data_IF_494174772552
#
_entry.id   IF_494174772552
#
_cell.length_a   1.000
_cell.length_b   1.000
_cell.length_c   1.000
_cell.angle_alpha   90.00
_cell.angle_beta   90.00
_cell.angle_gamma   90.00
#
_symmetry.space_group_name_H-M   'P 1'
#
loop_
_entity.id
_entity.type
_entity.pdbx_description
1 polymer ?
#
# COMPACT_ATOMS: atom_id res chain seq x y z
N UNK A 1 -1.25 -23.96 20.52
CA UNK A 1 -1.81 -22.38 19.83
C UNK A 1 -1.31 -21.25 19.90
N UNK A 2 -0.85 -20.28 21.04
CA UNK A 2 -0.62 -19.25 20.69
C UNK A 2 0.71 -19.55 21.16
N UNK A 3 1.52 -20.13 21.80
CA UNK A 3 3.16 -20.25 21.67
C UNK A 3 3.05 -20.57 19.85
N UNK A 4 2.78 -21.32 18.96
CA UNK A 4 2.92 -21.46 17.46
C UNK A 4 2.92 -20.07 16.57
N UNK A 5 1.44 -19.38 17.38
CA UNK A 5 1.07 -18.46 17.10
C UNK A 5 2.61 -16.92 17.24
N UNK A 6 3.12 -17.00 17.99
CA UNK A 6 4.68 -16.19 18.51
C UNK A 6 5.68 -17.26 17.96
N UNK A 7 5.63 -18.25 17.86
CA UNK A 7 6.90 -18.67 16.70
C UNK A 7 6.78 -18.44 15.43
N UNK A 8 5.60 -18.53 14.66
CA UNK A 8 5.25 -18.03 12.77
C UNK A 8 5.87 -16.25 13.20
N UNK A 9 5.31 -15.57 14.01
CA UNK A 9 5.37 -14.38 13.48
C UNK A 9 6.46 -14.38 14.23
N UNK A 10 7.20 -14.32 15.33
CA UNK A 10 8.72 -13.62 15.49
C UNK A 10 9.78 -14.37 14.24
N UNK A 11 9.12 -15.72 14.05
CA UNK A 11 10.63 -16.43 12.57
C UNK A 11 10.38 -15.42 11.50
N UNK A 12 8.85 -14.52 11.12
CA UNK A 12 8.50 -13.87 10.09
C UNK A 12 9.19 -12.66 10.48
N UNK A 13 9.61 -12.24 11.26
CA UNK A 13 10.10 -10.95 12.01
C UNK A 13 8.79 -9.65 12.22
N UNK A 14 8.05 -10.36 12.41
CA UNK A 14 6.69 -9.62 12.47
C UNK A 14 6.06 -9.33 11.08
N UNK A 15 6.40 -9.58 10.56
CA UNK A 15 5.96 -9.49 8.66
C UNK A 15 4.24 -10.25 8.64
N UNK A 16 4.36 -11.40 9.12
CA UNK A 16 3.39 -12.26 9.09
C UNK A 16 1.94 -11.85 9.48
N UNK A 17 0.90 -11.45 9.15
CA UNK A 17 -0.49 -11.17 9.70
C UNK A 17 -1.45 -12.68 9.69
N UNK A 18 -2.60 -12.30 10.47
CA UNK A 18 -3.19 -13.85 10.95
C UNK A 18 -3.36 -14.74 9.75
N UNK A 19 -3.53 -14.15 8.37
CA UNK A 19 -3.75 -15.10 7.49
C UNK A 19 -2.62 -16.21 7.00
N UNK A 20 -1.11 -15.38 6.92
CA UNK A 20 0.11 -16.12 6.89
C UNK A 20 0.63 -17.04 8.24
N UNK A 21 0.28 -16.70 9.31
CA UNK A 21 0.45 -17.60 10.38
C UNK A 21 -0.51 -18.74 10.21
N UNK A 22 -1.83 -18.34 9.86
CA UNK A 22 -3.09 -19.79 9.78
C UNK A 22 -2.40 -20.57 8.64
N UNK A 23 -1.44 -20.32 7.83
CA UNK A 23 -0.80 -21.11 6.68
C UNK A 23 -0.15 -21.57 7.27
N UNK A 24 1.23 -21.24 8.22
CA UNK A 24 2.10 -21.77 8.72
C UNK A 24 1.54 -22.43 9.71
N UNK A 25 0.76 -22.54 10.45
CA UNK A 25 0.52 -22.86 12.12
C UNK A 25 -0.70 -24.53 10.88
N UNK A 26 -1.08 -24.42 9.78
CA UNK A 26 -1.93 -25.16 9.10
C UNK A 26 -0.63 -26.71 8.42
N UNK A 27 0.55 -25.77 8.29
CA UNK A 27 1.28 -26.52 7.71
C UNK A 27 2.11 -27.48 8.95
N UNK A 28 1.83 -27.25 10.12
CA UNK A 28 2.25 -27.91 11.00
C UNK A 28 1.10 -28.91 11.40
N UNK A 29 0.16 -28.94 10.73
CA UNK A 29 -0.97 -29.50 11.39
C UNK A 29 -1.55 -29.49 12.35
N UNK A 30 -1.44 -27.60 12.60
CA UNK A 30 -2.43 -27.56 14.00
C UNK A 30 -3.99 -26.96 13.54
N UNK A 31 -4.73 -28.06 14.44
CA UNK A 31 -6.28 -27.80 13.69
C UNK A 31 -6.84 -26.95 14.68
N UNK A 32 -7.19 -25.02 13.70
CA UNK A 32 -7.81 -23.85 13.97
C UNK A 32 -8.21 -23.62 13.13
N UNK A 33 -9.20 -22.96 12.95
CA UNK A 33 -9.89 -22.28 11.32
C UNK A 33 -9.03 -20.64 11.88
N UNK A 34 -9.04 -20.39 10.54
CA UNK A 34 -8.51 -18.55 10.17
C UNK A 34 -9.06 -17.46 11.57
N UNK A 35 -10.26 -17.96 11.70
CA UNK A 35 -10.93 -16.76 12.63
C UNK A 35 -10.26 -17.09 13.95
N UNK A 36 -10.23 -18.42 15.04
CA UNK A 36 -9.57 -18.78 15.93
C UNK A 36 -8.13 -18.14 15.92
N UNK A 37 -7.42 -18.29 14.84
CA UNK A 37 -6.52 -17.53 14.56
C UNK A 37 -6.26 -15.85 14.97
N UNK A 38 -7.01 -15.28 14.01
CA UNK A 38 -7.26 -13.75 14.07
C UNK A 38 -7.95 -13.46 15.46
N UNK A 39 -8.67 -14.18 16.56
CA UNK A 39 -8.95 -14.03 17.45
C UNK A 39 -7.71 -14.03 18.52
N UNK A 40 -6.81 -14.65 18.35
CA UNK A 40 -6.04 -14.94 19.62
C UNK A 40 -4.95 -13.99 19.29
N UNK A 41 -4.54 -13.72 17.94
CA UNK A 41 -3.44 -12.21 17.45
C UNK A 41 -4.43 -11.22 17.85
N UNK A 42 -5.41 -10.61 17.72
CA UNK A 42 -6.36 -9.57 18.90
C UNK A 42 -6.39 -9.92 19.86
N UNK A 43 -6.32 -10.65 20.53
CA UNK A 43 -6.33 -10.84 22.13
C UNK A 43 -5.33 -9.94 22.67
N UNK A 44 -3.92 -11.15 22.10
CA UNK A 44 -2.70 -10.74 22.66
C UNK A 44 -2.08 -9.89 21.98
N UNK A 45 -2.12 -8.41 21.08
CA UNK A 45 -2.17 -7.19 21.12
C UNK A 45 -0.73 -7.74 19.21
N UNK A 46 -1.01 -8.88 19.27
CA UNK A 46 -0.27 -9.27 17.83
C UNK A 46 -0.73 -8.94 16.58
N UNK A 47 0.13 -8.12 16.12
CA UNK A 47 -0.15 -7.30 14.63
C UNK A 47 0.73 -7.61 13.77
N UNK A 48 0.51 -7.51 12.42
CA UNK A 48 1.65 -7.14 10.99
C UNK A 48 2.16 -6.08 11.53
N UNK A 49 3.32 -6.18 11.07
CA UNK A 49 4.14 -5.05 10.62
C UNK A 49 4.38 -4.49 9.84
N UNK A 50 4.05 -4.06 9.11
CA UNK A 50 4.08 -3.38 7.67
C UNK A 50 5.02 -2.26 7.41
N UNK A 51 6.00 -2.48 6.92
CA UNK A 51 7.23 -1.65 6.48
C UNK A 51 7.11 -0.60 6.04
N UNK A 52 8.18 0.51 6.41
CA UNK A 52 7.96 1.85 5.99
C UNK A 52 7.12 1.99 4.62
N UNK A 53 5.69 3.05 5.28
CA UNK A 53 4.99 3.39 3.70
C UNK A 53 5.94 4.10 2.72
N UNK A 54 6.34 3.63 1.79
CA UNK A 54 7.75 4.48 0.66
C UNK A 54 6.61 5.78 0.84
N UNK A 55 7.10 7.09 0.83
CA UNK A 55 6.94 8.28 0.55
C UNK A 55 6.19 8.00 -0.85
N UNK A 56 4.70 8.94 -1.01
CA UNK A 56 4.94 9.11 -2.21
C UNK A 56 5.64 9.75 -3.32
N UNK A 57 5.95 9.15 -4.16
CA UNK A 57 6.86 9.76 -5.43
C UNK A 57 6.73 10.73 -5.36
N UNK A 58 7.49 12.47 -5.01
CA UNK A 58 7.20 13.81 -5.21
C UNK A 58 7.80 13.34 -6.69
N UNK A 59 7.05 13.88 -7.49
CA UNK A 59 7.24 14.18 -8.81
C UNK A 59 8.62 15.48 -8.73
N UNK A 60 9.33 15.43 -9.38
CA UNK A 60 10.73 16.33 -9.40
C UNK A 60 10.28 17.50 -9.82
N UNK A 61 11.13 18.65 -9.96
CA UNK A 61 11.07 20.04 -10.30
C UNK A 61 10.45 19.83 -11.66
N UNK A 62 9.83 20.12 -12.82
CA UNK A 62 9.54 19.82 -13.64
C UNK A 62 10.41 20.62 -14.68
N UNK A 63 10.87 19.55 -15.67
CA UNK A 63 11.85 20.74 -16.89
C UNK A 63 10.99 22.00 -17.38
N UNK A 64 11.64 23.17 -16.81
CA UNK A 64 10.88 23.95 -17.42
C UNK A 64 11.81 24.22 -18.96
N UNK A 65 11.07 23.70 -19.82
CA UNK A 65 11.88 24.31 -21.22
C UNK A 65 10.79 25.55 -21.48
N UNK A 66 9.53 25.95 -20.94
CA UNK A 66 9.07 26.87 -21.60
C UNK A 66 8.16 27.32 -20.15
N UNK A 67 7.68 29.02 -20.00
CA UNK A 67 7.08 29.30 -19.07
C UNK A 67 6.06 29.12 -19.32
N UNK A 68 5.15 28.30 -18.34
CA UNK A 68 3.80 27.89 -17.84
C UNK A 68 3.06 29.52 -17.86
N UNK A 69 2.42 29.93 -19.18
CA UNK A 69 1.74 31.10 -18.92
C UNK A 69 0.55 30.70 -18.23
N UNK A 70 -0.49 29.68 -18.25
CA UNK A 70 -1.58 29.19 -17.87
C UNK A 70 -1.86 29.37 -16.00
N UNK A 71 -0.87 28.34 -15.74
CA UNK A 71 -0.49 28.71 -14.08
C UNK A 71 -2.18 28.08 -13.18
N UNK A 72 -2.89 27.21 -14.00
CA UNK A 72 -4.13 26.53 -13.57
C UNK A 72 -4.88 27.67 -13.65
N UNK A 73 -5.21 28.77 -14.14
CA UNK A 73 -6.20 30.04 -15.09
C UNK A 73 -7.18 29.14 -15.75
N UNK A 74 -7.75 28.25 -15.34
CA UNK A 74 -8.82 28.12 -16.31
C UNK A 74 -9.93 28.93 -17.22
N UNK A 75 -9.97 30.13 -16.10
CA UNK A 75 -11.25 30.95 -16.54
C UNK A 75 -10.09 32.57 -17.32
N UNK A 76 -11.24 32.56 -18.79
CA UNK A 76 -10.69 33.30 -19.09
C UNK A 76 -12.05 34.33 -19.95
N UNK A 77 -11.64 35.24 -20.60
CA UNK A 77 -12.38 36.35 -21.12
C UNK A 77 -13.57 36.62 -22.01
N UNK A 78 -12.61 35.65 -22.68
CA UNK A 78 -13.47 35.60 -23.86
C UNK A 78 -12.88 33.94 -24.95
N UNK A 79 -13.46 33.33 -26.00
CA UNK A 79 -12.60 31.95 -26.66
C UNK A 79 -11.59 32.18 -27.35
N UNK A 80 -10.76 31.85 -27.31
CA UNK A 80 -9.51 31.00 -27.92
C UNK A 80 -8.27 31.96 -27.19
N UNK A 81 -8.62 32.58 -26.28
CA UNK A 81 -7.46 32.91 -25.56
C UNK A 81 -6.26 32.06 -24.91
N UNK A 82 -6.79 30.95 -24.66
CA UNK A 82 -5.79 29.70 -23.57
C UNK A 82 -6.30 28.46 -24.78
N UNK A 83 -4.76 27.59 -25.12
CA UNK A 83 -5.58 26.63 -25.61
C UNK A 83 -4.33 25.67 -24.38
N UNK A 84 -4.92 23.64 -24.44
CA UNK A 84 -4.41 22.58 -23.80
C UNK A 84 -4.31 21.43 -24.52
N UNK A 85 -3.45 21.00 -24.79
CA UNK A 85 -3.27 19.83 -25.35
C UNK A 85 -2.34 18.86 -24.44
N UNK A 86 -3.18 17.49 -24.13
CA UNK A 86 -2.43 16.59 -23.42
C UNK A 86 -2.77 15.08 -24.54
N UNK A 87 -1.40 14.30 -24.05
CA UNK A 87 -1.09 13.04 -25.15
C UNK A 87 -1.26 12.19 -24.00
N UNK A 88 -1.92 11.07 -24.34
CA UNK A 88 -2.46 9.89 -23.72
C UNK A 88 -1.81 8.74 -24.61
N UNK A 89 -0.84 7.75 -23.60
CA UNK A 89 -0.32 6.46 -24.43
C UNK A 89 -1.12 5.28 -24.50
N UNK A 90 -1.58 5.22 -25.86
CA UNK A 90 -2.52 3.55 -25.50
C UNK A 90 -1.24 2.58 -25.55
N UNK A 91 -1.44 1.86 -24.44
CA UNK A 91 -0.63 0.36 -24.96
C UNK A 91 -0.73 -0.57 -25.94
N UNK A 92 0.41 -0.88 -26.76
CA UNK A 92 0.11 -2.01 -27.71
C UNK A 92 0.52 -3.83 -27.45
#
# INVERSE_FOLDING_TARGET
>A
MLELIYYSYTASHGVYGARRVFADLREAGEYGGKHRVARFMRKHKIKAVRGYKAPWHIASRPSIIAPNHLQRQFTVDAPDKAWITVITYIRT
#
